data_IF_160580060296
#
_entry.id   IF_160580060296
#
_cell.length_a   1.000
_cell.length_b   1.000
_cell.length_c   1.000
_cell.angle_alpha   90.00
_cell.angle_beta   90.00
_cell.angle_gamma   90.00
#
_symmetry.space_group_name_H-M   'P 1'
#
loop_
_entity.id
_entity.type
_entity.pdbx_description
1 polymer ?
#
# COMPACT_ATOMS: atom_id res chain seq x y z
N UNK A 1 8.11 17.76 24.50
CA UNK A 1 8.82 17.08 23.20
C UNK A 1 8.62 15.75 23.78
N UNK A 2 8.34 14.76 23.28
CA UNK A 2 7.90 13.30 23.60
C UNK A 2 9.66 12.72 23.05
N UNK A 3 9.84 11.69 24.19
CA UNK A 3 11.38 10.95 23.77
C UNK A 3 10.92 9.60 23.08
N UNK A 4 9.56 9.57 22.43
CA UNK A 4 9.42 8.63 21.30
C UNK A 4 10.75 8.24 20.20
N UNK A 5 11.57 7.20 20.72
CA UNK A 5 12.42 6.30 20.42
C UNK A 5 12.58 6.91 19.01
N UNK A 6 13.44 7.05 18.26
CA UNK A 6 13.57 7.57 16.81
C UNK A 6 13.90 5.91 16.14
N UNK A 7 12.94 5.25 15.42
CA UNK A 7 13.07 4.30 14.65
C UNK A 7 14.65 3.96 14.21
N UNK A 8 15.19 2.94 13.94
CA UNK A 8 16.70 2.84 13.56
C UNK A 8 16.67 3.05 11.92
N UNK A 9 15.02 1.41 11.71
CA UNK A 9 14.71 1.81 10.22
C UNK A 9 13.61 2.38 9.78
N UNK A 10 14.08 3.87 8.90
CA UNK A 10 13.10 3.99 8.71
C UNK A 10 11.86 3.61 7.72
N UNK A 11 10.99 3.94 8.19
CA UNK A 11 9.55 2.91 7.54
C UNK A 11 8.20 3.72 7.76
N UNK A 12 6.84 3.12 7.60
CA UNK A 12 5.75 3.83 7.64
C UNK A 12 5.50 4.02 9.30
N UNK A 13 5.74 5.36 9.85
CA UNK A 13 5.44 5.13 11.41
C UNK A 13 4.44 6.10 11.44
N UNK A 14 3.58 7.09 10.97
CA UNK A 14 2.36 7.59 10.48
C UNK A 14 1.48 7.56 9.96
N UNK A 15 -0.11 7.50 9.47
CA UNK A 15 -0.72 7.03 8.50
C UNK A 15 -1.28 8.43 8.15
N UNK A 16 -0.82 9.10 6.76
CA UNK A 16 -1.02 10.44 6.11
C UNK A 16 -2.32 10.62 6.82
N UNK A 17 -2.62 11.82 7.62
CA UNK A 17 -4.18 12.34 7.97
C UNK A 17 -4.91 13.03 6.72
N UNK A 18 -4.08 13.52 5.37
CA UNK A 18 -4.36 13.69 4.38
C UNK A 18 -5.31 12.35 3.72
N UNK A 19 -4.89 11.30 3.59
CA UNK A 19 -5.12 9.68 3.33
C UNK A 19 -6.57 9.35 3.64
N UNK A 20 -6.47 9.97 5.38
CA UNK A 20 -7.30 9.62 6.07
C UNK A 20 -8.81 10.61 5.94
N UNK A 21 -8.53 11.65 6.07
CA UNK A 21 -9.47 12.68 5.43
C UNK A 21 -9.90 12.30 4.23
N UNK A 22 -9.28 11.45 3.01
CA UNK A 22 -10.12 11.57 1.79
C UNK A 22 -11.17 10.27 1.75
N UNK A 23 -10.27 8.82 2.10
CA UNK A 23 -11.47 8.34 3.01
C UNK A 23 -12.65 8.70 3.62
N UNK A 24 -12.76 9.37 4.67
CA UNK A 24 -13.91 9.57 5.20
C UNK A 24 -15.22 10.66 4.41
N UNK A 25 -14.35 11.26 3.09
CA UNK A 25 -15.13 11.70 2.13
C UNK A 25 -15.67 11.33 1.17
N UNK A 26 -15.77 9.78 0.57
CA UNK A 26 -16.44 8.84 0.38
C UNK A 26 -17.58 8.56 0.95
N UNK A 27 -19.25 8.26 0.39
CA UNK A 27 -20.24 7.82 0.95
C UNK A 27 -20.20 6.21 1.03
N UNK A 28 -21.03 5.51 1.87
CA UNK A 28 -20.79 4.28 2.07
C UNK A 28 -20.71 2.67 1.08
N UNK A 29 -20.90 3.62 -0.22
CA UNK A 29 -21.51 2.76 -1.59
C UNK A 29 -19.88 2.92 -2.16
N UNK A 30 -19.25 3.77 -2.33
CA UNK A 30 -17.86 4.70 -2.76
C UNK A 30 -16.95 3.73 -1.43
N UNK A 31 -17.36 3.80 -0.35
CA UNK A 31 -16.27 2.94 0.91
C UNK A 31 -16.08 1.37 0.53
N UNK A 32 -17.51 0.45 0.05
CA UNK A 32 -17.83 -0.61 -0.17
C UNK A 32 -17.57 -1.19 -1.37
N UNK A 33 -17.72 0.11 -2.55
CA UNK A 33 -16.78 -0.48 -3.75
C UNK A 33 -15.29 -0.48 -3.77
N UNK A 34 -14.68 0.52 -2.57
CA UNK A 34 -13.05 0.22 -2.58
C UNK A 34 -12.52 -0.91 -2.18
N UNK A 35 -13.80 -1.22 -0.93
CA UNK A 35 -13.42 -2.91 0.02
C UNK A 35 -13.46 -3.74 -0.95
N UNK A 36 -14.38 -3.86 -2.00
CA UNK A 36 -14.78 -5.15 -2.90
C UNK A 36 -13.05 -5.12 -3.92
N UNK A 37 -12.29 -3.95 -3.87
CA UNK A 37 -11.46 -3.85 -4.92
C UNK A 37 -10.06 -3.98 -4.23
N UNK A 38 -9.99 -3.47 -3.06
CA UNK A 38 -8.86 -3.80 -1.48
C UNK A 38 -8.83 -4.83 -0.62
N UNK A 39 -10.08 -4.84 -0.96
CA UNK A 39 -10.14 -5.87 0.50
C UNK A 39 -9.83 -5.15 2.00
N UNK A 40 -9.07 -5.80 2.71
CA UNK A 40 -9.25 -4.82 3.97
C UNK A 40 -8.08 -4.30 4.23
N UNK A 41 -7.34 -3.71 2.78
CA UNK A 41 -6.08 -3.06 3.24
C UNK A 41 -6.60 -1.88 3.34
N UNK A 42 -7.73 -1.42 3.31
CA UNK A 42 -8.13 -0.21 4.10
C UNK A 42 -8.34 0.55 5.10
N UNK A 43 -8.69 -1.19 6.21
CA UNK A 43 -8.51 -0.85 7.17
C UNK A 43 -7.26 -0.32 7.71
N UNK A 44 -5.57 -0.33 7.04
CA UNK A 44 -4.46 -0.02 7.14
C UNK A 44 -4.75 1.74 7.84
N UNK A 45 -5.83 2.52 7.09
CA UNK A 45 -5.89 3.88 7.67
C UNK A 45 -6.07 3.67 9.15
N UNK A 46 -6.76 3.02 10.15
CA UNK A 46 -6.51 3.04 11.16
C UNK A 46 -5.72 2.30 12.44
N UNK A 47 -5.05 1.58 11.93
CA UNK A 47 -3.71 1.14 12.19
C UNK A 47 -2.64 1.75 13.13
N UNK A 48 -2.73 1.69 14.29
CA UNK A 48 -1.18 2.87 15.04
C UNK A 48 0.00 1.61 14.68
N UNK A 49 0.91 2.30 13.79
CA UNK A 49 2.27 1.73 13.29
C UNK A 49 3.17 1.67 14.46
N UNK A 50 3.87 -0.06 14.55
CA UNK A 50 4.94 -0.29 15.84
C UNK A 50 5.79 -0.21 15.48
N UNK A 51 6.34 0.36 15.15
CA UNK A 51 8.00 0.60 14.42
C UNK A 51 9.27 -0.64 15.79
N UNK A 52 9.10 -0.14 16.77
CA UNK A 52 9.76 -1.12 17.50
C UNK A 52 9.41 -2.77 17.34
N UNK A 53 8.03 -2.80 17.13
CA UNK A 53 7.76 -4.36 16.47
C UNK A 53 8.85 -5.10 15.33
N UNK A 54 8.46 -4.41 14.72
CA UNK A 54 9.30 -4.43 13.03
C UNK A 54 10.18 -4.30 13.50
N UNK A 55 11.16 -3.61 14.19
CA UNK A 55 12.69 -3.48 14.45
C UNK A 55 12.87 -4.63 15.41
N UNK A 56 12.54 -5.23 15.99
CA UNK A 56 12.54 -6.59 16.97
C UNK A 56 12.79 -7.53 15.99
N UNK A 57 11.61 -7.61 14.78
CA UNK A 57 11.27 -8.69 13.94
C UNK A 57 12.73 -8.73 13.37
N UNK A 58 13.57 -7.79 12.74
CA UNK A 58 14.48 -7.64 11.91
C UNK A 58 15.94 -8.52 12.46
N UNK A 59 15.58 -8.26 14.01
CA UNK A 59 16.77 -9.48 14.46
C UNK A 59 16.86 -10.55 14.32
N UNK A 60 15.74 -10.96 13.79
CA UNK A 60 15.45 -12.61 13.52
C UNK A 60 15.29 -12.92 12.24
N UNK A 61 15.98 -12.22 10.98
CA UNK A 61 15.53 -12.12 9.99
C UNK A 61 16.81 -13.29 9.32
N UNK A 62 16.82 -14.39 8.94
CA UNK A 62 17.52 -14.93 8.09
C UNK A 62 16.79 -14.65 7.06
N UNK A 63 17.88 -13.98 5.52
CA UNK A 63 17.75 -13.92 4.42
C UNK A 63 17.91 -14.98 3.23
N UNK A 64 19.09 -15.79 3.69
CA UNK A 64 19.41 -16.90 3.08
C UNK A 64 18.00 -18.30 3.05
N UNK A 65 17.45 -18.23 3.99
CA UNK A 65 16.28 -19.09 3.81
C UNK A 65 14.99 -18.31 3.93
N UNK A 66 14.67 -16.70 3.39
CA UNK A 66 13.45 -16.36 4.08
C UNK A 66 12.83 -16.42 4.70
N UNK A 67 13.28 -16.82 6.30
CA UNK A 67 12.23 -17.19 7.90
C UNK A 67 13.21 -16.32 8.56
N UNK A 68 12.25 -16.15 9.77
CA UNK A 68 12.40 -15.65 10.76
C UNK A 68 12.71 -16.83 11.92
N UNK A 69 13.97 -16.57 12.34
CA UNK A 69 14.61 -17.60 13.28
C UNK A 69 14.22 -17.44 15.31
N UNK A 70 14.00 -17.94 15.75
CA UNK A 70 13.46 -17.80 17.22
C UNK A 70 13.75 -19.03 17.99
N UNK A 71 15.36 -19.11 17.66
CA UNK A 71 15.85 -20.41 18.29
C UNK A 71 15.50 -21.70 17.50
N UNK A 72 15.48 -22.40 17.68
CA UNK A 72 14.94 -24.01 16.75
C UNK A 72 13.25 -23.36 16.05
N UNK A 73 12.90 -22.71 16.12
CA UNK A 73 11.28 -22.26 15.74
C UNK A 73 11.72 -21.01 14.50
N UNK A 74 11.41 -22.40 13.24
CA UNK A 74 11.07 -20.91 12.32
C UNK A 74 9.48 -20.83 11.88
N UNK A 75 9.69 -18.78 11.24
CA UNK A 75 8.42 -18.58 11.45
C UNK A 75 8.29 -17.86 10.10
N UNK A 76 7.19 -17.73 8.92
CA UNK A 76 7.55 -16.89 7.34
C UNK A 76 5.92 -16.34 7.24
N UNK A 77 6.16 -15.59 6.77
CA UNK A 77 4.78 -15.49 6.07
C UNK A 77 4.56 -15.80 5.35
N UNK A 78 2.85 -16.29 4.67
CA UNK A 78 3.07 -17.10 3.24
C UNK A 78 1.86 -16.55 2.96
N UNK A 79 1.23 -16.63 1.85
CA UNK A 79 0.34 -16.68 0.62
C UNK A 79 -1.21 -16.51 1.15
N UNK A 80 -1.12 -17.52 2.01
CA UNK A 80 -2.68 -17.93 2.54
C UNK A 80 -2.94 -17.06 3.87
N UNK A 81 -1.60 -16.37 4.37
CA UNK A 81 -1.85 -16.04 5.92
C UNK A 81 -2.04 -13.82 4.99
N UNK A 82 -1.27 -13.72 4.35
CA UNK A 82 -1.40 -12.34 3.73
C UNK A 82 -2.75 -12.90 2.63
N UNK A 83 -3.30 -13.23 2.11
CA UNK A 83 -4.67 -13.56 1.77
C UNK A 83 -5.75 -13.18 3.01
N UNK A 84 -5.67 -14.04 3.84
CA UNK A 84 -6.48 -14.02 5.22
C UNK A 84 -6.39 -12.21 6.01
N UNK A 85 -5.10 -11.83 6.18
CA UNK A 85 -5.13 -10.56 6.30
C UNK A 85 -5.74 -9.42 5.81
N UNK A 86 -5.35 -9.89 4.52
CA UNK A 86 -5.98 -8.51 3.83
C UNK A 86 -7.25 -9.20 3.08
N UNK A 87 -8.08 -10.29 2.99
CA UNK A 87 -9.39 -10.66 2.53
C UNK A 87 -9.20 -10.39 0.87
N UNK A 88 -8.16 -11.30 0.34
CA UNK A 88 -7.94 -11.00 -1.09
C UNK A 88 -7.65 -12.53 -1.20
N UNK A 89 -8.36 -13.12 -2.30
CA UNK A 89 -8.47 -14.39 -2.50
C UNK A 89 -6.75 -14.56 -3.67
N UNK A 90 -6.06 -15.13 -3.54
CA UNK A 90 -4.81 -15.85 -4.47
C UNK A 90 -5.12 -16.72 -5.34
N UNK A 91 -6.25 -17.93 -5.09
CA UNK A 91 -6.59 -18.83 -5.51
C UNK A 91 -7.72 -18.54 -6.97
N UNK A 92 -7.13 -18.94 -7.83
CA UNK A 92 -7.61 -18.73 -9.36
C UNK A 92 -7.03 -17.87 -9.73
N UNK A 93 -6.36 -16.28 -9.28
CA UNK A 93 -6.14 -15.61 -9.68
C UNK A 93 -4.38 -15.50 -9.94
N UNK A 94 -4.54 -13.91 -11.14
CA UNK A 94 -3.57 -14.09 -11.89
C UNK A 94 -2.91 -12.97 -10.86
N UNK A 95 -1.39 -13.58 -10.92
CA UNK A 95 -0.42 -12.58 -9.89
C UNK A 95 -0.48 -10.74 -11.18
N UNK A 96 -0.61 -10.00 -10.18
CA UNK A 96 -0.46 -8.18 -10.94
C UNK A 96 1.37 -8.11 -11.24
N UNK A 97 1.89 -7.81 -11.95
CA UNK A 97 3.62 -7.17 -12.05
C UNK A 97 3.12 -6.07 -12.49
N UNK A 98 4.23 -5.11 -11.39
CA UNK A 98 3.84 -3.41 -12.30
C UNK A 98 4.69 -2.90 -13.10
N UNK A 99 4.36 -2.33 -14.04
CA UNK A 99 4.72 -1.71 -15.36
C UNK A 99 4.87 -0.30 -15.64
N UNK A 100 6.23 -0.01 -15.76
CA UNK A 100 6.96 1.10 -15.92
C UNK A 100 5.47 1.83 -17.03
N UNK A 101 5.12 3.45 -16.51
CA UNK A 101 4.21 4.43 -17.25
C UNK A 101 5.26 5.40 -17.35
N UNK A 102 4.80 5.78 -19.23
CA UNK A 102 5.31 7.26 -19.49
C UNK A 102 4.15 8.25 -18.75
N UNK A 103 4.78 9.71 -18.46
CA UNK A 103 4.14 10.85 -17.90
C UNK A 103 3.12 10.72 -18.34
N UNK A 104 3.06 10.82 -20.01
CA UNK A 104 1.49 10.55 -20.23
C UNK A 104 0.40 9.90 -20.20
N UNK A 105 0.95 9.04 -20.51
CA UNK A 105 0.38 7.56 -19.67
C UNK A 105 -0.38 7.67 -18.35
N UNK A 106 0.57 7.90 -17.59
CA UNK A 106 0.33 8.33 -15.96
C UNK A 106 -0.73 9.19 -16.00
N UNK A 107 -0.71 10.17 -16.21
CA UNK A 107 -1.96 11.56 -16.31
C UNK A 107 -3.05 11.20 -17.12
N UNK A 108 -3.13 10.56 -18.36
CA UNK A 108 -4.26 10.13 -19.14
C UNK A 108 -4.80 9.01 -18.58
N UNK A 109 -4.30 8.05 -17.40
CA UNK A 109 -5.03 6.90 -16.45
C UNK A 109 -5.60 7.64 -15.49
N UNK A 110 -5.53 8.52 -15.55
CA UNK A 110 -5.90 9.65 -14.28
C UNK A 110 -7.24 10.00 -15.07
N UNK A 111 -6.92 10.51 -16.42
CA UNK A 111 -8.06 11.24 -17.13
C UNK A 111 -7.38 12.93 -16.90
N UNK A 112 -5.92 13.73 -16.52
CA UNK A 112 -5.35 14.59 -16.70
C UNK A 112 -5.19 14.21 -17.92
N UNK A 113 -4.59 16.01 -18.56
CA UNK A 113 -3.72 16.84 -19.47
C UNK A 113 -2.51 16.07 -19.47
N UNK A 114 -1.43 16.09 -19.71
CA UNK A 114 -0.13 16.32 -20.10
C UNK A 114 0.54 17.67 -19.31
N UNK A 115 0.77 17.37 -18.20
CA UNK A 115 1.76 18.35 -17.68
C UNK A 115 3.38 18.40 -17.42
N UNK A 116 4.10 19.13 -18.06
CA UNK A 116 5.56 19.59 -18.00
C UNK A 116 6.18 20.05 -17.10
N UNK A 117 4.65 20.51 -15.65
CA UNK A 117 5.60 20.63 -15.14
C UNK A 117 6.02 20.12 -13.88
N UNK A 118 5.21 18.85 -13.85
CA UNK A 118 4.91 17.80 -13.24
C UNK A 118 6.39 16.90 -13.44
N UNK A 119 7.46 17.92 -13.04
CA UNK A 119 8.76 17.02 -13.13
C UNK A 119 9.49 15.77 -12.20
N UNK A 120 8.32 15.89 -11.04
CA UNK A 120 8.29 14.10 -10.04
C UNK A 120 8.07 13.05 -10.87
N UNK A 121 7.11 13.26 -12.23
CA UNK A 121 7.35 11.98 -13.14
C UNK A 121 8.30 11.96 -13.81
N UNK A 122 8.94 12.50 -13.78
CA UNK A 122 10.62 11.72 -14.73
C UNK A 122 11.23 11.09 -14.10
N UNK A 123 11.01 11.39 -12.43
CA UNK A 123 11.51 10.16 -11.76
C UNK A 123 10.53 9.18 -10.93
N UNK A 124 9.56 8.85 -11.74
CA UNK A 124 8.61 7.53 -11.27
C UNK A 124 7.74 7.84 -10.30
N UNK A 125 7.30 9.51 -9.63
CA UNK A 125 6.50 9.58 -8.74
C UNK A 125 5.44 10.69 -8.72
N UNK A 126 4.63 10.50 -7.77
CA UNK A 126 3.62 11.41 -7.58
C UNK A 126 3.50 11.98 -6.31
N UNK A 127 3.24 13.18 -5.64
CA UNK A 127 2.67 13.50 -4.38
C UNK A 127 1.31 12.87 -3.92
N UNK A 128 0.83 12.62 -2.74
CA UNK A 128 -0.17 12.94 -2.26
C UNK A 128 -1.04 13.75 -2.17
N UNK A 129 -0.36 15.01 -1.87
CA UNK A 129 -0.87 16.49 -1.85
C UNK A 129 -1.40 16.68 -3.36
N UNK A 130 -0.86 16.36 -4.67
CA UNK A 130 -1.12 16.61 -5.71
C UNK A 130 -2.67 15.82 -6.34
N UNK A 131 -2.24 14.63 -6.15
CA UNK A 131 -3.58 13.47 -6.48
C UNK A 131 -5.19 14.16 -5.29
N UNK A 132 -4.67 14.09 -3.91
CA UNK A 132 -5.49 14.75 -2.96
C UNK A 132 -6.28 16.20 -3.36
N UNK A 133 -5.56 17.08 -3.91
CA UNK A 133 -6.45 18.30 -4.68
C UNK A 133 -6.97 18.42 -5.38
N UNK A 134 -6.68 17.12 -6.14
CA UNK A 134 -7.58 16.89 -7.45
C UNK A 134 -8.48 16.34 -7.45
N UNK A 135 -8.87 14.95 -6.88
CA UNK A 135 -9.77 13.67 -6.72
C UNK A 135 -10.06 13.56 -5.06
N UNK A 136 -9.82 13.83 -4.38
CA UNK A 136 -10.15 14.46 -2.80
C UNK A 136 -11.69 15.04 -2.35
N UNK A 137 -11.63 16.13 -2.47
CA UNK A 137 -13.01 17.25 -2.24
C UNK A 137 -13.83 17.35 -3.77
N UNK A 138 -14.86 17.18 -3.56
CA UNK A 138 -16.68 16.76 -4.46
C UNK A 138 -16.02 17.76 -5.66
N UNK A 139 -15.92 19.33 -5.35
CA UNK A 139 -15.37 20.26 -5.96
C UNK A 139 -14.06 20.34 -6.90
N UNK A 140 -13.69 19.35 -6.40
CA UNK A 140 -12.19 19.37 -7.36
C UNK A 140 -12.27 19.13 -8.79
N UNK A 141 -13.17 18.97 -9.84
CA UNK A 141 -13.14 18.52 -11.06
C UNK A 141 -13.38 19.90 -11.25
N UNK A 142 -14.24 20.94 -10.52
CA UNK A 142 -14.82 21.99 -11.07
C UNK A 142 -13.50 23.00 -11.00
N UNK A 143 -12.77 23.25 -9.96
CA UNK A 143 -11.77 24.03 -9.84
C UNK A 143 -10.53 23.45 -10.42
N UNK A 144 -10.00 22.52 -10.96
CA UNK A 144 -9.06 21.94 -11.81
C UNK A 144 -9.67 21.45 -13.35
N UNK A 145 -10.89 21.85 -13.74
CA UNK A 145 -11.43 21.84 -14.62
C UNK A 145 -10.46 21.51 -16.20
N UNK A 146 -9.96 22.64 -16.02
CA UNK A 146 -8.99 22.82 -17.33
C UNK A 146 -7.72 21.86 -17.38
N UNK A 147 -7.43 21.18 -16.04
CA UNK A 147 -6.21 20.05 -16.17
C UNK A 147 -6.99 18.43 -16.30
N UNK A 148 -8.38 18.70 -16.38
CA UNK A 148 -8.77 17.51 -16.63
C UNK A 148 -9.53 16.97 -18.31
N UNK A 149 -8.87 16.04 -19.02
CA UNK A 149 -9.32 15.50 -19.98
C UNK A 149 -10.51 14.35 -20.22
N UNK A 150 -11.14 14.27 -19.22
CA UNK A 150 -13.07 13.76 -19.08
C UNK A 150 -13.92 14.71 -18.22
N UNK A 151 -14.89 13.38 -18.48
CA UNK A 151 -16.30 13.99 -18.07
C UNK A 151 -16.22 14.04 -16.39
N UNK A 152 -17.33 14.63 -15.99
CA UNK A 152 -17.05 14.83 -14.15
C UNK A 152 -17.75 13.77 -13.66
N UNK A 153 -18.31 12.67 -14.79
CA UNK A 153 -18.88 11.65 -14.45
C UNK A 153 -18.06 10.73 -14.68
N UNK A 154 -17.28 10.08 -15.55
CA UNK A 154 -15.65 9.89 -15.47
C UNK A 154 -14.75 9.75 -14.58
N UNK A 155 -14.54 11.13 -14.35
CA UNK A 155 -13.70 11.80 -13.15
C UNK A 155 -14.34 11.06 -11.75
N UNK A 156 -15.43 11.03 -11.52
CA UNK A 156 -16.31 10.67 -9.70
C UNK A 156 -15.66 9.15 -10.06
N UNK A 157 -15.50 8.25 -10.84
CA UNK A 157 -15.10 6.83 -11.02
C UNK A 157 -13.34 7.02 -10.42
N UNK A 158 -12.59 7.88 -11.34
CA UNK A 158 -11.86 7.82 -11.27
C UNK A 158 -11.11 8.55 -9.87
N UNK A 159 -11.66 9.05 -8.90
CA UNK A 159 -11.44 9.26 -7.55
C UNK A 159 -11.02 8.10 -6.78
N UNK A 160 -11.88 6.75 -7.00
CA UNK A 160 -11.58 5.42 -6.08
C UNK A 160 -10.20 5.30 -6.17
N UNK A 161 -10.04 4.92 -7.91
CA UNK A 161 -8.67 4.96 -9.01
C UNK A 161 -7.52 5.37 -7.90
N UNK A 162 -7.49 7.07 -7.96
CA UNK A 162 -6.75 7.56 -7.86
C UNK A 162 -6.16 7.51 -6.23
N UNK A 163 -7.92 7.15 -5.07
CA UNK A 163 -7.37 7.22 -3.99
C UNK A 163 -6.38 5.62 -3.94
N UNK A 164 -6.98 4.71 -4.48
CA UNK A 164 -6.50 3.56 -3.97
C UNK A 164 -4.65 3.61 -4.34
N UNK A 165 -4.75 4.37 -5.21
CA UNK A 165 -2.92 5.25 -5.94
C UNK A 165 -2.35 5.19 -4.49
N UNK A 166 -2.59 6.37 -4.32
CA UNK A 166 -2.20 6.71 -2.45
C UNK A 166 -2.09 5.81 -1.65
N UNK A 167 -3.54 4.66 -1.30
CA UNK A 167 -3.14 4.03 -0.24
C UNK A 167 -2.20 2.89 -0.48
N UNK A 168 -2.25 2.24 -1.98
CA UNK A 168 -1.13 0.69 -2.15
C UNK A 168 0.42 1.87 -2.09
N UNK A 169 0.58 3.01 -2.82
CA UNK A 169 1.71 3.66 -2.53
C UNK A 169 2.21 4.24 -0.93
N UNK A 170 1.36 3.96 -0.02
CA UNK A 170 1.85 4.99 1.12
C UNK A 170 1.84 3.92 2.55
N UNK A 171 1.05 2.80 1.86
CA UNK A 171 0.94 1.71 3.15
C UNK A 171 1.30 0.64 2.85
N UNK A 172 0.85 0.55 1.33
CA UNK A 172 1.42 -1.55 0.91
C UNK A 172 2.88 -1.13 0.39
N UNK A 173 2.99 -0.36 -0.38
CA UNK A 173 4.14 -0.28 -1.25
C UNK A 173 5.07 0.85 -1.11
N UNK A 174 5.72 1.16 0.61
CA UNK A 174 5.94 2.67 0.43
C UNK A 174 7.34 2.62 0.11
N UNK A 175 7.35 3.87 -0.60
CA UNK A 175 9.03 4.66 -0.75
C UNK A 175 9.18 5.54 -0.06
N UNK A 176 10.73 5.84 0.16
CA UNK A 176 11.19 6.69 0.87
C UNK A 176 10.63 8.10 0.26
N UNK A 177 10.81 9.21 1.75
CA UNK A 177 10.52 10.29 1.36
C UNK A 177 8.84 10.47 1.42
N UNK A 178 8.10 9.09 1.35
CA UNK A 178 6.72 9.01 1.05
C UNK A 178 5.91 9.48 -0.21
N UNK A 179 6.86 9.31 -1.60
CA UNK A 179 6.32 9.44 -2.96
C UNK A 179 5.40 8.30 -2.87
N UNK A 180 4.24 8.29 -4.11
CA UNK A 180 3.82 7.34 -4.50
C UNK A 180 4.08 6.96 -5.87
N UNK A 181 4.62 6.24 -6.22
CA UNK A 181 5.70 5.03 -7.83
C UNK A 181 3.88 5.48 -8.44
N UNK A 182 4.40 5.68 -9.83
CA UNK A 182 3.70 6.05 -11.02
C UNK A 182 3.55 4.19 -11.41
N UNK A 183 4.03 3.50 -10.93
CA UNK A 183 4.40 2.28 -11.56
C UNK A 183 2.97 1.54 -10.93
N UNK A 184 2.21 1.64 -9.78
CA UNK A 184 1.43 1.25 -9.26
C UNK A 184 -0.06 1.55 -9.81
N UNK A 185 -0.38 2.49 -10.87
CA UNK A 185 -0.74 2.82 -12.04
C UNK A 185 -1.86 2.03 -12.58
N UNK A 186 -0.42 0.45 -13.34
CA UNK A 186 -1.01 -0.32 -13.57
C UNK A 186 -1.88 -1.73 -12.82
N UNK A 187 -1.28 -1.07 -11.52
CA UNK A 187 -1.78 -2.00 -9.88
C UNK A 187 -2.98 -1.60 -10.10
N UNK A 188 -3.42 -0.10 -9.90
CA UNK A 188 -4.73 -0.04 -9.82
C UNK A 188 -5.91 -0.13 -11.28
N UNK A 189 -5.08 0.11 -12.47
CA UNK A 189 -5.67 -0.02 -13.52
C UNK A 189 -6.28 -1.55 -13.67
N UNK A 190 -5.32 -2.92 -13.26
CA UNK A 190 -5.92 -4.14 -13.28
C UNK A 190 -6.74 -4.37 -12.29
N UNK A 191 -6.35 -3.61 -11.14
CA UNK A 191 -7.67 -3.66 -9.68
C UNK A 191 -8.95 -3.50 -10.08
N UNK A 192 -9.17 -2.23 -11.04
CA UNK A 192 -10.53 -1.45 -11.51
C UNK A 192 -11.17 -1.85 -12.51
N UNK A 193 -10.56 -2.36 -14.04
CA UNK A 193 -10.90 -2.76 -14.95
C UNK A 193 -10.35 -4.28 -15.10
N UNK A 194 -10.39 -4.90 -14.12
CA UNK A 194 -10.87 -6.62 -14.30
C UNK A 194 -12.07 -7.33 -15.46
N UNK A 195 -11.47 -7.86 -16.32
CA UNK A 195 -12.27 -8.08 -17.51
C UNK A 195 -13.13 -9.63 -16.76
N UNK A 196 -14.10 -9.83 -17.20
CA UNK A 196 -14.80 -11.29 -16.31
C UNK A 196 -14.07 -12.55 -16.49
N UNK A 197 -13.13 -12.54 -17.51
CA UNK A 197 -12.13 -14.01 -17.26
C UNK A 197 -10.92 -14.23 -17.51
N UNK A 198 -10.13 -12.76 -16.30
CA UNK A 198 -8.72 -13.02 -16.02
C UNK A 198 -9.09 -11.74 -14.39
N UNK A 199 -9.44 -12.59 -13.39
CA UNK A 199 -9.33 -11.65 -11.66
C UNK A 199 -7.57 -11.79 -11.15
N UNK A 200 -7.60 -10.57 -10.77
CA UNK A 200 -5.98 -10.48 -10.35
C UNK A 200 -5.98 -10.29 -8.83
N UNK A 201 -4.82 -9.91 -8.13
CA UNK A 201 -4.50 -9.93 -6.81
C UNK A 201 -2.93 -9.50 -6.79
N UNK A 202 -2.78 -8.75 -5.65
CA UNK A 202 -1.81 -8.09 -4.99
C UNK A 202 -1.36 -8.65 -4.21
N UNK A 203 -1.76 -10.04 -3.45
CA UNK A 203 -0.88 -10.88 -2.74
C UNK A 203 0.31 -11.50 -2.66
N UNK A 204 0.47 -12.17 -4.04
CA UNK A 204 1.76 -12.43 -4.07
C UNK A 204 3.10 -11.06 -4.52
N UNK A 205 2.43 -9.58 -4.98
CA UNK A 205 3.22 -9.09 -4.39
C UNK A 205 3.54 -8.30 -3.68
N UNK A 206 2.51 -8.49 -2.50
CA UNK A 206 2.77 -7.57 -1.02
C UNK A 206 3.62 -9.18 -0.50
N UNK A 207 3.90 -9.98 -0.85
CA UNK A 207 4.18 -11.15 0.08
C UNK A 207 5.92 -11.11 -0.70
N UNK A 208 6.24 -10.66 -1.62
CA UNK A 208 7.44 -10.74 -2.69
C UNK A 208 8.06 -9.04 -2.43
N UNK A 209 7.29 -8.38 -1.82
CA UNK A 209 7.66 -7.10 -1.59
C UNK A 209 8.27 -6.82 0.34
N UNK A 210 7.22 -7.89 0.81
CA UNK A 210 7.60 -8.17 2.58
C UNK A 210 9.14 -8.67 2.59
N UNK A 211 9.39 -10.11 1.49
CA UNK A 211 10.61 -10.85 1.68
C UNK A 211 11.53 -9.77 1.32
N UNK A 212 11.63 -9.20 -0.14
CA UNK A 212 12.93 -8.42 -0.43
C UNK A 212 12.95 -7.08 0.10
N UNK A 213 11.78 -6.54 1.08
CA UNK A 213 11.92 -5.43 2.20
C UNK A 213 12.92 -5.98 3.15
N UNK A 214 12.51 -7.00 4.46
CA UNK A 214 13.58 -7.85 4.86
C UNK A 214 14.64 -8.02 4.73
N UNK A 215 14.96 -8.61 3.77
CA UNK A 215 16.51 -8.90 3.04
C UNK A 215 17.40 -7.96 2.57
N UNK A 216 16.65 -6.92 2.09
CA UNK A 216 17.69 -5.29 1.65
C UNK A 216 17.60 -4.29 3.25
N UNK A 217 17.43 -4.92 4.25
CA UNK A 217 17.17 -3.70 5.24
C UNK A 217 18.32 -4.44 6.08
N UNK A 218 17.88 -5.65 6.15
CA UNK A 218 19.20 -6.78 6.68
C UNK A 218 20.48 -6.84 6.18
N UNK A 219 20.04 -5.83 4.51
CA UNK A 219 21.71 -6.43 4.33
C UNK A 219 22.43 -4.80 3.93
N UNK A 220 21.66 -3.51 4.97
CA UNK A 220 21.76 -2.42 5.34
C UNK A 220 21.23 -1.55 4.36
N UNK A 221 20.43 -1.85 3.82
CA UNK A 221 19.05 -0.45 2.74
C UNK A 221 18.95 0.17 4.35
N UNK A 222 18.99 0.97 3.90
CA UNK A 222 18.12 2.46 5.27
C UNK A 222 16.34 1.93 5.44
N UNK A 223 15.46 2.37 4.24
CA UNK A 223 13.85 2.34 4.58
C UNK A 223 13.52 1.07 4.39
N UNK A 224 12.71 0.57 5.00
CA UNK A 224 11.87 -0.60 4.70
C UNK A 224 10.88 -0.05 3.93
N UNK A 225 11.19 -0.70 2.87
CA UNK A 225 9.93 -0.29 1.26
C UNK A 225 8.92 -1.45 1.12
N UNK A 226 8.73 -2.62 2.18
CA UNK A 226 7.42 -3.41 2.17
C UNK A 226 6.14 -2.81 3.12
N UNK A 227 5.25 -3.20 3.19
CA UNK A 227 4.32 -3.17 3.78
C UNK A 227 4.74 -3.34 5.78
N UNK A 228 5.66 -2.76 6.65
CA UNK A 228 5.58 -2.86 7.65
C UNK A 228 4.35 -2.82 8.92
N UNK A 229 2.96 -2.42 8.25
CA UNK A 229 1.89 -2.50 8.87
C UNK A 229 1.42 -3.70 8.51
N UNK A 230 1.45 -4.57 7.04
CA UNK A 230 1.09 -5.85 7.22
C UNK A 230 1.74 -6.94 7.94
N UNK A 231 3.27 -6.51 8.08
CA UNK A 231 4.08 -7.19 8.80
C UNK A 231 3.80 -7.41 10.66
N UNK A 232 3.11 -5.60 10.46
CA UNK A 232 3.36 -6.40 12.53
C UNK A 232 1.76 -7.17 12.62
N UNK A 233 0.58 -6.51 11.85
CA UNK A 233 -0.53 -7.08 11.89
C UNK A 233 -0.29 -8.84 12.17
N UNK A 234 0.45 -9.27 11.31
CA UNK A 234 0.76 -10.99 11.07
C UNK A 234 1.72 -11.12 12.27
N UNK A 235 2.48 -10.54 12.74
CA UNK A 235 3.28 -10.76 13.65
C UNK A 235 2.09 -11.17 15.04
N UNK A 236 1.51 -9.67 15.29
CA UNK A 236 0.27 -9.71 16.46
C UNK A 236 -0.80 -10.70 16.36
N UNK A 237 -0.80 -11.66 15.21
CA UNK A 237 -1.86 -12.57 15.28
C UNK A 237 -0.96 -14.13 15.67
N UNK A 238 0.13 -13.79 15.72
CA UNK A 238 1.31 -14.97 15.63
C UNK A 238 1.24 -14.80 17.40
N UNK A 239 1.42 -13.57 17.69
CA UNK A 239 2.16 -13.45 19.27
C UNK A 239 0.98 -13.39 20.43
N UNK A 240 -0.13 -12.77 19.75
CA UNK A 240 -1.34 -13.57 20.64
C UNK A 240 -1.89 -14.39 20.27
N UNK A 241 -1.40 -15.61 19.34
CA UNK A 241 -2.42 -16.83 19.88
C UNK A 241 -1.35 -17.64 20.51
N UNK A 242 0.03 -17.25 20.54
CA UNK A 242 1.07 -17.94 21.65
C UNK A 242 0.53 -17.62 23.20
N UNK A 243 -0.05 -16.39 23.46
CA UNK A 243 -0.45 -15.74 24.85
C UNK A 243 -1.46 -16.51 25.27
N UNK A 244 -2.27 -16.89 24.19
CA UNK A 244 -3.35 -18.25 25.18
C UNK A 244 -2.87 -19.44 25.16
N UNK A 245 -1.84 -19.95 24.40
CA UNK A 245 -1.54 -21.95 24.37
C UNK A 245 -0.59 -21.73 25.59
N UNK A 246 -0.23 -20.84 26.26
CA UNK A 246 1.06 -21.26 27.15
C UNK A 246 -0.13 -21.17 28.79
N UNK A 247 0.03 -22.42 28.99
CA UNK A 247 -0.58 -22.51 30.79
C UNK A 247 0.77 -22.07 31.40
N UNK A 248 0.53 -21.39 31.79
CA UNK A 248 1.83 -20.42 33.08
C UNK A 248 2.04 -21.15 33.56
N UNK A 249 3.04 -21.68 34.20
CA UNK A 249 3.91 -22.59 34.97
C UNK A 249 3.80 -22.14 36.60
#
# INVERSE_FOLDING_TARGET
>A
MDPLIRSKVPMVVKIPRKLIKWWKMFSSLEQYELMQKLGTLTSLLDITPRPDLVEAMLTYWDPQNLVFRFGECEMTPTLAEMSGLTRLSYISKDMILPRDHSRTRFLSDLGLKDNKHLKCLEQSWISLDYLFARFGPQDSFDVFWDEFCTTKAKWQRRRLEAFSLGLLGLLVFPLDERHISTRLQSVVMALFHEKQRKTVTVVPMILAELYRALSEVSGGVRYFEGSNLLLQLWMMEHLHTASLLCPMP
#
